data_IF_672082960490
#
_entry.id   IF_672082960490
#
_cell.length_a   1.000
_cell.length_b   1.000
_cell.length_c   1.000
_cell.angle_alpha   90.00
_cell.angle_beta   90.00
_cell.angle_gamma   90.00
#
_symmetry.space_group_name_H-M   'P 1'
#
loop_
_entity.id
_entity.type
_entity.pdbx_description
1 polymer ?
#
# COMPACT_ATOMS: atom_id res chain seq x y z
N UNK A 1 -34.27 -39.14 30.52
CA UNK A 1 -33.19 -39.46 29.66
C UNK A 1 -33.94 -38.98 28.52
N UNK A 2 -34.81 -38.64 27.08
CA UNK A 2 -35.11 -38.53 26.41
C UNK A 2 -35.22 -36.92 26.28
N UNK A 3 -36.17 -36.32 27.51
CA UNK A 3 -35.74 -34.52 27.42
C UNK A 3 -34.59 -33.88 27.72
N UNK A 4 -33.85 -34.69 28.79
CA UNK A 4 -32.16 -33.92 28.75
C UNK A 4 -31.79 -34.06 27.19
N UNK A 5 -31.49 -35.05 26.55
CA UNK A 5 -31.10 -35.22 25.38
C UNK A 5 -31.26 -33.90 24.32
N UNK A 6 -32.62 -33.77 24.12
CA UNK A 6 -33.37 -32.48 23.28
C UNK A 6 -32.48 -30.97 23.95
N UNK A 7 -32.71 -31.41 24.98
CA UNK A 7 -31.61 -29.36 25.67
C UNK A 7 -30.25 -29.47 25.63
N UNK A 8 -29.40 -30.50 25.55
CA UNK A 8 -28.14 -30.97 25.12
C UNK A 8 -27.84 -30.62 23.86
N UNK A 9 -28.87 -31.08 22.86
CA UNK A 9 -29.16 -30.29 21.17
C UNK A 9 -29.22 -29.63 20.47
N UNK A 10 -30.44 -28.60 21.76
CA UNK A 10 -30.95 -27.82 21.23
C UNK A 10 -29.55 -26.54 21.55
N UNK A 11 -28.90 -26.51 22.87
CA UNK A 11 -27.68 -26.08 23.38
C UNK A 11 -26.48 -25.75 21.98
N UNK A 12 -26.31 -26.94 21.22
CA UNK A 12 -25.28 -27.02 20.70
C UNK A 12 -25.50 -26.37 19.14
N UNK A 13 -26.88 -26.58 18.82
CA UNK A 13 -27.45 -25.85 17.95
C UNK A 13 -27.30 -24.17 18.15
N UNK A 14 -27.50 -24.19 19.04
CA UNK A 14 -27.55 -22.25 19.31
C UNK A 14 -26.04 -21.80 19.26
N UNK A 15 -25.25 -22.89 19.74
CA UNK A 15 -23.60 -22.16 20.00
C UNK A 15 -22.81 -22.37 18.13
N UNK A 16 -23.60 -22.97 17.68
CA UNK A 16 -23.11 -23.52 16.06
C UNK A 16 -23.30 -22.32 15.34
N UNK A 17 -23.83 -20.95 15.66
CA UNK A 17 -24.70 -20.26 14.80
C UNK A 17 -23.69 -19.05 15.34
N UNK A 18 -22.77 -18.64 16.49
CA UNK A 18 -21.99 -18.01 16.63
C UNK A 18 -20.92 -17.48 16.22
N UNK A 19 -20.45 -18.31 15.26
CA UNK A 19 -19.04 -17.87 14.25
C UNK A 19 -19.60 -17.22 13.44
N UNK A 20 -20.05 -15.87 13.67
CA UNK A 20 -20.30 -14.99 12.38
C UNK A 20 -18.42 -14.66 11.42
N UNK A 21 -18.60 -15.12 10.18
CA UNK A 21 -17.26 -14.47 9.51
C UNK A 21 -17.47 -12.78 9.73
N UNK A 22 -16.16 -12.16 10.10
CA UNK A 22 -15.90 -11.03 9.66
C UNK A 22 -16.33 -10.51 8.10
N UNK A 23 -16.61 -9.00 8.64
CA UNK A 23 -17.11 -8.31 7.48
C UNK A 23 -15.74 -7.67 6.73
N UNK A 24 -16.01 -7.43 5.35
CA UNK A 24 -14.52 -7.26 5.10
C UNK A 24 -14.52 -5.78 5.53
N UNK A 25 -15.30 -4.78 6.21
CA UNK A 25 -14.90 -3.73 6.26
C UNK A 25 -13.88 -3.66 7.91
N UNK A 26 -14.91 -4.68 8.57
CA UNK A 26 -13.95 -4.84 9.83
C UNK A 26 -12.27 -6.08 9.81
N UNK A 27 -12.26 -6.49 8.33
CA UNK A 27 -10.84 -6.84 8.38
C UNK A 27 -9.61 -6.05 7.94
N UNK A 28 -10.01 -4.83 7.45
CA UNK A 28 -9.16 -3.32 6.47
C UNK A 28 -9.37 -2.64 7.91
N UNK A 29 -10.34 -2.15 9.19
CA UNK A 29 -10.19 -1.55 10.24
C UNK A 29 -9.32 -2.39 11.04
N UNK A 30 -9.29 -3.32 11.37
CA UNK A 30 -8.36 -4.15 12.18
C UNK A 30 -6.60 -3.98 11.31
N UNK A 31 -7.19 -3.95 10.12
CA UNK A 31 -5.32 -3.88 8.92
C UNK A 31 -5.02 -2.64 9.64
N UNK A 32 -5.93 -1.58 9.46
CA UNK A 32 -5.37 -0.23 9.82
C UNK A 32 -5.03 0.26 11.24
N UNK A 33 -5.93 -0.50 11.84
CA UNK A 33 -5.06 -0.21 12.98
C UNK A 33 -4.14 -0.96 14.32
N UNK A 34 -3.10 -1.64 13.31
CA UNK A 34 -2.17 -2.06 13.31
C UNK A 34 -0.94 -1.16 13.68
N UNK A 35 -0.20 -1.45 14.71
CA UNK A 35 0.85 -0.68 15.03
C UNK A 35 1.90 -0.32 13.94
N UNK A 36 1.83 0.75 13.52
CA UNK A 36 3.07 0.85 12.19
C UNK A 36 4.33 1.48 12.56
N UNK A 37 5.25 1.34 12.15
CA UNK A 37 6.20 2.23 12.52
C UNK A 37 6.61 3.47 11.99
N UNK A 38 7.26 4.57 12.77
CA UNK A 38 7.47 5.71 12.02
C UNK A 38 8.06 6.48 11.01
N UNK A 39 9.24 5.11 10.92
CA UNK A 39 9.93 5.34 9.91
C UNK A 39 10.05 4.17 9.43
N UNK A 40 10.10 3.72 7.94
CA UNK A 40 10.57 2.58 6.92
C UNK A 40 11.39 3.19 6.07
N UNK A 41 12.78 1.90 6.28
CA UNK A 41 13.22 1.47 4.97
C UNK A 41 13.84 0.39 4.51
N UNK A 42 13.85 0.98 2.94
CA UNK A 42 13.79 -0.81 2.02
C UNK A 42 14.69 -0.66 0.86
N UNK A 43 15.78 -1.47 0.69
CA UNK A 43 15.98 -1.54 -0.68
C UNK A 43 15.88 -2.71 -1.41
N UNK A 44 15.04 -2.37 -3.03
CA UNK A 44 14.06 -2.59 -3.78
C UNK A 44 14.42 -3.28 -5.17
N UNK A 45 14.63 -4.23 -5.64
CA UNK A 45 14.81 -4.75 -7.26
C UNK A 45 13.52 -4.97 -7.28
N UNK A 46 13.24 -4.24 -8.64
CA UNK A 46 12.35 -4.54 -9.43
C UNK A 46 12.21 -4.86 -10.64
N UNK A 47 12.00 -6.12 -10.97
CA UNK A 47 12.10 -6.52 -12.20
C UNK A 47 10.69 -6.86 -13.13
N UNK A 48 10.84 -5.97 -14.22
CA UNK A 48 9.48 -5.90 -15.04
C UNK A 48 9.90 -6.29 -16.02
N UNK A 49 8.43 -7.44 -17.03
CA UNK A 49 8.67 -8.34 -18.09
C UNK A 49 7.70 -7.66 -18.93
N UNK A 50 7.81 -7.33 -20.23
CA UNK A 50 6.95 -6.81 -21.12
C UNK A 50 7.37 -7.39 -22.28
N UNK A 51 6.39 -8.61 -22.33
CA UNK A 51 6.92 -9.35 -23.36
C UNK A 51 8.27 -10.13 -23.50
N UNK A 52 8.89 -10.19 -24.32
CA UNK A 52 10.19 -10.73 -24.27
C UNK A 52 11.03 -9.80 -24.05
N UNK A 53 11.09 -8.57 -22.94
CA UNK A 53 12.12 -7.42 -22.88
C UNK A 53 11.71 -7.65 -21.28
N UNK A 54 13.12 -7.60 -20.85
CA UNK A 54 13.17 -7.78 -18.97
C UNK A 54 13.79 -6.28 -18.96
N UNK A 55 13.39 -5.80 -17.74
CA UNK A 55 14.16 -4.29 -17.28
C UNK A 55 14.08 -4.54 -15.51
N UNK A 56 15.46 -4.16 -15.14
CA UNK A 56 15.72 -4.36 -13.91
C UNK A 56 15.62 -2.63 -13.06
N UNK A 57 15.05 -2.57 -12.22
CA UNK A 57 15.39 -1.31 -11.50
C UNK A 57 16.20 -1.68 -9.93
N UNK A 58 16.83 -0.67 -9.53
CA UNK A 58 17.00 -0.71 -8.22
C UNK A 58 16.53 0.73 -7.46
N UNK A 59 16.28 0.75 -6.63
CA UNK A 59 15.98 2.05 -5.43
C UNK A 59 15.96 1.89 -3.94
N UNK A 60 16.42 2.59 -3.15
CA UNK A 60 16.33 2.73 -1.57
C UNK A 60 14.82 3.76 -1.82
N UNK A 61 14.04 3.00 -0.65
CA UNK A 61 12.78 3.86 -0.57
C UNK A 61 12.51 3.73 0.85
N UNK A 62 12.37 5.52 1.65
CA UNK A 62 12.03 5.34 2.84
C UNK A 62 10.81 6.55 2.80
N UNK A 63 9.64 5.80 3.92
CA UNK A 63 8.78 6.48 4.49
C UNK A 63 8.82 6.81 5.86
N UNK A 64 8.01 8.22 6.00
CA UNK A 64 8.33 8.19 7.08
C UNK A 64 6.97 9.16 7.75
N UNK A 65 6.02 9.23 8.61
CA UNK A 65 5.05 9.77 9.51
C UNK A 65 4.97 11.19 9.74
N UNK A 66 4.65 12.09 8.99
CA UNK A 66 4.43 13.31 9.38
C UNK A 66 3.54 13.83 10.35
N UNK A 67 3.60 13.84 11.69
CA UNK A 67 1.99 14.14 11.97
C UNK A 67 0.81 13.59 11.67
N UNK A 68 0.08 13.86 11.00
CA UNK A 68 -1.37 12.61 10.55
C UNK A 68 -1.34 12.93 8.75
N UNK A 69 0.16 12.76 8.38
CA UNK A 69 0.29 12.84 7.06
C UNK A 69 1.61 11.84 6.65
N UNK A 70 1.86 11.23 5.49
CA UNK A 70 2.97 10.42 5.38
C UNK A 70 3.77 11.01 3.91
N UNK A 71 5.02 10.95 4.37
CA UNK A 71 5.89 11.05 2.96
C UNK A 71 6.68 9.47 2.52
N UNK A 72 6.58 9.47 1.83
CA UNK A 72 7.24 8.48 0.87
C UNK A 72 8.28 8.87 -0.57
N UNK A 73 9.50 8.52 0.19
CA UNK A 73 10.81 9.01 -0.80
C UNK A 73 11.13 8.12 -1.64
N UNK A 74 11.22 7.73 -2.87
CA UNK A 74 11.88 6.36 -3.66
C UNK A 74 13.05 7.47 -4.19
N UNK A 75 14.32 6.67 -4.42
CA UNK A 75 15.91 7.07 -4.62
C UNK A 75 16.14 5.83 -5.20
N UNK A 76 15.73 5.89 -7.02
CA UNK A 76 16.70 5.08 -8.08
C UNK A 76 17.99 5.37 -7.93
N UNK A 77 18.56 4.21 -7.51
CA UNK A 77 20.19 3.51 -7.88
C UNK A 77 20.43 3.27 -9.30
N UNK A 78 19.56 2.04 -9.92
CA UNK A 78 19.98 1.82 -10.95
C UNK A 78 18.41 1.71 -12.13
N UNK A 79 18.74 1.98 -13.40
CA UNK A 79 19.86 2.38 -14.59
C UNK A 79 19.95 3.91 -14.12
N UNK A 80 19.12 4.95 -13.63
CA UNK A 80 18.59 6.44 -13.97
C UNK A 80 18.76 7.05 -12.24
N UNK A 81 19.92 7.95 -11.66
CA UNK A 81 19.26 8.63 -10.82
C UNK A 81 18.46 9.63 -11.12
N UNK A 82 17.22 8.74 -10.65
CA UNK A 82 15.74 9.77 -10.28
C UNK A 82 15.33 9.58 -8.48
N UNK A 83 14.50 11.09 -8.78
CA UNK A 83 14.21 10.50 -7.20
C UNK A 83 12.57 11.35 -7.55
N UNK A 84 11.98 10.24 -6.63
CA UNK A 84 9.81 10.23 -6.67
C UNK A 84 9.55 10.62 -5.16
N UNK A 85 8.84 11.67 -4.58
CA UNK A 85 8.59 11.57 -3.53
C UNK A 85 7.02 12.05 -3.48
N UNK A 86 6.24 11.16 -2.97
CA UNK A 86 4.94 11.24 -2.65
C UNK A 86 4.34 11.84 -0.88
N UNK A 87 3.31 13.04 -1.08
CA UNK A 87 3.03 13.14 0.33
C UNK A 87 1.83 13.23 0.44
N UNK A 88 1.32 11.99 1.12
CA UNK A 88 0.52 11.48 1.09
C UNK A 88 -0.63 12.52 2.47
N UNK A 89 -1.85 12.86 2.36
CA UNK A 89 -2.83 13.49 3.34
C UNK A 89 -3.71 12.73 3.92
N UNK A 90 -3.87 13.11 5.46
CA UNK A 90 -5.60 12.51 5.43
C UNK A 90 -6.33 12.89 4.83
N UNK A 91 -6.46 14.17 4.51
CA UNK A 91 -7.65 15.00 4.22
C UNK A 91 -7.13 15.59 2.64
N UNK A 92 -7.91 15.60 1.41
CA UNK A 92 -7.43 16.17 0.40
C UNK A 92 -6.75 14.93 -0.85
N UNK A 93 -6.34 15.67 -1.62
CA UNK A 93 -5.20 15.15 -2.51
C UNK A 93 -4.31 14.89 -2.25
N UNK A 94 -3.17 14.14 -2.56
CA UNK A 94 -2.17 13.86 -2.56
C UNK A 94 -1.05 14.47 -3.65
N UNK A 95 0.20 14.89 -3.12
CA UNK A 95 1.42 15.91 -3.84
C UNK A 95 2.39 14.95 -4.02
N UNK A 96 2.37 14.66 -5.50
CA UNK A 96 3.60 13.72 -6.14
C UNK A 96 4.69 14.99 -6.73
N UNK A 97 5.93 14.00 -6.74
CA UNK A 97 6.79 15.09 -7.51
C UNK A 97 7.96 14.26 -7.91
N UNK A 98 8.48 14.54 -9.11
CA UNK A 98 9.49 13.13 -9.73
C UNK A 98 10.08 14.15 -9.93
N UNK A 99 11.67 13.81 -9.59
CA UNK A 99 12.94 14.56 -10.35
C UNK A 99 14.12 13.60 -11.37
N UNK A 100 14.08 14.12 -12.33
CA UNK A 100 14.98 13.67 -13.42
C UNK A 100 16.26 13.80 -13.30
N UNK A 101 17.15 12.78 -13.73
CA UNK A 101 18.69 12.70 -13.40
C UNK A 101 18.91 14.33 -13.66
N UNK A 102 18.12 14.94 -14.63
CA UNK A 102 18.87 16.45 -15.31
C UNK A 102 18.16 17.72 -13.77
N UNK A 103 18.13 17.12 -12.76
CA UNK A 103 17.27 18.09 -11.59
C UNK A 103 16.29 18.31 -11.86
N UNK A 104 15.57 18.83 -13.25
CA UNK A 104 14.35 18.90 -12.94
C UNK A 104 13.24 18.44 -12.49
N UNK A 105 12.29 19.14 -11.62
CA UNK A 105 11.56 18.28 -11.04
C UNK A 105 9.85 18.87 -11.63
N UNK A 106 9.64 17.69 -11.51
CA UNK A 106 7.82 17.81 -12.40
C UNK A 106 7.01 16.98 -11.38
N UNK A 107 5.47 17.95 -11.23
CA UNK A 107 4.75 17.85 -10.44
C UNK A 107 4.22 16.55 -11.26
N UNK A 108 3.47 15.51 -10.59
CA UNK A 108 2.31 14.67 -11.10
C UNK A 108 0.99 14.95 -10.91
N UNK A 109 0.41 15.61 -11.58
CA UNK A 109 -0.68 16.36 -11.28
C UNK A 109 -2.37 14.98 -11.11
N UNK A 110 -3.02 15.16 -10.48
CA UNK A 110 -4.45 14.40 -10.21
C UNK A 110 -4.58 13.24 -11.27
N UNK A 111 -4.92 14.08 -12.70
CA UNK A 111 -5.19 13.26 -13.82
C UNK A 111 -4.17 12.83 -14.56
N UNK A 112 -3.08 13.07 -13.98
CA UNK A 112 -1.79 11.66 -14.35
C UNK A 112 -1.27 11.29 -13.64
N UNK A 113 -1.80 10.64 -12.35
CA UNK A 113 -1.65 9.53 -11.92
C UNK A 113 -2.15 8.03 -12.35
N UNK A 114 -2.79 8.15 -13.22
CA UNK A 114 -3.19 6.58 -14.07
C UNK A 114 -2.07 6.28 -14.84
N UNK A 115 -1.06 7.14 -15.51
CA UNK A 115 0.36 6.74 -15.65
C UNK A 115 1.05 6.05 -15.28
N UNK A 116 1.41 5.01 -15.94
CA UNK A 116 2.55 4.12 -15.72
C UNK A 116 3.79 4.62 -14.91
N UNK A 117 3.89 4.13 -13.30
CA UNK A 117 5.34 4.53 -12.88
C UNK A 117 6.46 4.57 -13.14
N UNK A 118 7.24 5.23 -13.85
CA UNK A 118 8.23 4.75 -14.86
C UNK A 118 8.81 3.79 -15.76
N UNK A 119 8.01 3.78 -16.33
CA UNK A 119 7.15 2.56 -17.19
C UNK A 119 8.06 1.21 -16.52
N UNK A 120 7.14 1.44 -15.78
CA UNK A 120 6.55 0.21 -15.12
C UNK A 120 5.00 -0.77 -15.10
N UNK A 121 4.19 -1.83 -14.47
CA UNK A 121 3.14 -2.12 -14.32
C UNK A 121 2.11 -1.34 -13.36
N UNK A 122 3.08 -0.76 -12.38
CA UNK A 122 2.49 0.22 -11.58
C UNK A 122 2.23 1.58 -11.65
N UNK A 123 1.33 2.10 -11.50
CA UNK A 123 0.26 3.65 -11.26
C UNK A 123 1.30 4.36 -10.40
N UNK A 124 1.31 5.89 -11.04
CA UNK A 124 1.59 7.14 -9.99
C UNK A 124 0.70 6.89 -8.68
N UNK A 125 -0.65 6.10 -8.94
CA UNK A 125 -1.83 6.55 -7.47
C UNK A 125 -1.13 5.21 -6.74
N UNK A 126 -0.50 4.20 -7.16
CA UNK A 126 -0.22 2.85 -6.43
C UNK A 126 0.98 3.26 -5.11
N UNK A 127 1.76 4.28 -5.49
CA UNK A 127 3.07 5.31 -5.12
C UNK A 127 2.79 6.29 -3.83
N UNK A 128 1.33 5.75 -2.98
CA UNK A 128 0.65 6.67 -2.22
C UNK A 128 1.06 5.92 -1.01
N UNK A 129 1.17 6.11 0.10
CA UNK A 129 1.35 5.56 1.60
C UNK A 129 -0.29 5.02 1.36
N UNK A 130 -0.44 3.97 2.22
CA UNK A 130 -1.56 3.41 3.01
C UNK A 130 -1.93 3.53 4.40
#
# INVERSE_FOLDING_TARGET
>A
MKKTALTVTAIVLIIGTAFGAFSGREIMDKSEALKQPDTVKASVVMTIYKGDTVQEKEFEMTGKKSGKDEKVLITFTKPTKIKFLTHTHKKGDDDQWLMLTSGKVKRIASSERDQAFVNSHLYYEDMKSR
#
